data_IF_446248019717
#
_entry.id   IF_446248019717
#
_cell.length_a   1.000
_cell.length_b   1.000
_cell.length_c   1.000
_cell.angle_alpha   90.00
_cell.angle_beta   90.00
_cell.angle_gamma   90.00
#
_symmetry.space_group_name_H-M   'P 1'
#
loop_
_entity.id
_entity.type
_entity.pdbx_description
1 polymer ?
#
# COMPACT_ATOMS: atom_id res chain seq x y z
N UNK A 1 15.33 -28.55 12.82
CA UNK A 1 14.87 -27.68 12.18
C UNK A 1 15.95 -26.71 11.54
N UNK A 2 16.30 -26.48 10.12
CA UNK A 2 17.22 -25.56 9.78
C UNK A 2 16.35 -24.21 8.74
N UNK A 3 16.72 -23.37 9.00
CA UNK A 3 16.25 -22.18 8.03
C UNK A 3 16.38 -22.26 6.29
N UNK A 4 14.92 -22.13 5.99
CA UNK A 4 15.41 -22.46 4.17
C UNK A 4 14.37 -21.62 3.55
N UNK A 5 15.10 -21.37 2.75
CA UNK A 5 14.22 -20.34 1.96
C UNK A 5 12.78 -20.85 1.38
N UNK A 6 12.08 -20.33 0.76
CA UNK A 6 10.88 -21.08 -0.11
C UNK A 6 10.23 -20.53 -1.24
N UNK A 7 10.65 -21.63 -2.82
CA UNK A 7 10.28 -21.48 -3.34
C UNK A 7 8.93 -21.00 -4.11
N UNK A 8 7.93 -19.97 -4.16
CA UNK A 8 6.68 -20.75 -5.16
C UNK A 8 6.24 -20.99 -6.16
N UNK A 9 5.54 -21.55 -6.64
CA UNK A 9 5.39 -22.17 -8.08
C UNK A 9 4.50 -21.08 -8.88
N UNK A 10 4.88 -21.19 -10.10
CA UNK A 10 3.59 -20.21 -10.90
C UNK A 10 2.43 -20.67 -11.10
N UNK A 11 2.60 -22.43 -11.10
CA UNK A 11 1.43 -23.38 -11.12
C UNK A 11 1.61 -24.34 -10.48
N UNK A 12 0.48 -24.31 -9.36
CA UNK A 12 1.10 -25.84 -8.14
C UNK A 12 0.99 -26.93 -8.80
N UNK A 13 1.93 -27.85 -8.39
CA UNK A 13 1.66 -29.64 -8.84
C UNK A 13 0.21 -29.69 -7.55
N UNK A 14 0.15 -31.09 -8.44
CA UNK A 14 -0.81 -31.76 -7.48
C UNK A 14 -0.54 -33.24 -6.86
N UNK A 15 -0.59 -33.43 -5.90
CA UNK A 15 0.32 -34.53 -5.22
C UNK A 15 -0.90 -36.08 -5.64
N UNK A 16 0.28 -36.69 -6.37
CA UNK A 16 -0.79 -37.91 -6.94
C UNK A 16 -1.12 -38.77 -5.71
N UNK A 17 -0.85 -38.90 -4.71
CA UNK A 17 -1.86 -39.69 -3.40
C UNK A 17 -3.04 -38.90 -2.63
N UNK A 18 -2.91 -37.80 -2.34
CA UNK A 18 -4.45 -36.90 -1.56
C UNK A 18 -4.77 -35.66 -2.58
N UNK A 19 -4.26 -35.90 -3.73
CA UNK A 19 -4.28 -34.70 -5.19
C UNK A 19 -4.48 -33.08 -4.40
N UNK A 20 -3.98 -33.19 -3.44
CA UNK A 20 -3.53 -31.86 -2.51
C UNK A 20 -2.57 -30.97 -3.51
N UNK A 21 -3.22 -29.63 -3.39
CA UNK A 21 -2.37 -28.93 -4.03
C UNK A 21 -0.85 -28.56 -3.38
N UNK A 22 0.56 -28.51 -3.71
CA UNK A 22 1.37 -28.37 -3.66
C UNK A 22 2.37 -26.66 -4.51
N UNK A 23 2.04 -25.69 -3.74
CA UNK A 23 2.17 -24.24 -4.47
C UNK A 23 4.01 -23.99 -3.90
N UNK A 24 4.75 -24.69 -3.44
CA UNK A 24 6.04 -24.00 -3.13
C UNK A 24 6.60 -25.48 -2.92
N UNK A 25 8.08 -24.89 -2.41
CA UNK A 25 8.94 -25.78 -1.90
C UNK A 25 10.05 -25.31 -1.46
N UNK A 26 10.40 -25.98 -0.13
CA UNK A 26 11.75 -25.24 0.33
C UNK A 26 13.13 -26.14 0.20
N UNK A 27 13.99 -24.84 -0.17
CA UNK A 27 15.74 -25.08 -0.66
C UNK A 27 16.21 -24.68 0.13
N UNK A 28 17.44 -25.57 0.19
CA UNK A 28 18.63 -25.47 1.26
C UNK A 28 19.73 -24.92 0.61
N UNK A 29 19.75 -25.00 -1.10
CA UNK A 29 20.62 -24.47 -1.36
C UNK A 29 20.98 -22.96 -1.65
N UNK A 30 20.07 -22.14 -1.24
CA UNK A 30 19.85 -20.78 -0.98
C UNK A 30 20.64 -20.16 -0.06
N UNK A 31 21.11 -19.19 0.69
CA UNK A 31 21.72 -17.98 1.49
C UNK A 31 20.89 -18.46 2.65
N UNK A 32 19.28 -19.18 2.80
CA UNK A 32 18.66 -19.30 3.86
C UNK A 32 18.33 -18.50 4.99
N UNK A 33 17.77 -17.20 4.30
CA UNK A 33 17.33 -16.16 5.14
C UNK A 33 15.80 -15.86 5.17
N UNK A 34 15.33 -17.27 4.97
CA UNK A 34 13.78 -17.22 5.34
C UNK A 34 12.78 -16.64 3.73
N UNK A 35 13.77 -15.99 3.36
CA UNK A 35 12.88 -15.51 2.30
C UNK A 35 12.30 -16.65 1.13
N UNK A 36 11.00 -15.87 0.67
CA UNK A 36 10.25 -16.44 -0.31
C UNK A 36 10.47 -16.02 -1.70
N UNK A 37 10.99 -16.79 -2.84
CA UNK A 37 11.15 -16.67 -4.26
C UNK A 37 10.08 -16.63 -4.91
N UNK A 38 10.02 -16.12 -6.14
CA UNK A 38 8.96 -16.06 -7.58
C UNK A 38 10.06 -16.37 -8.61
N UNK A 39 9.25 -16.81 -9.80
CA UNK A 39 9.86 -16.68 -10.68
C UNK A 39 10.26 -15.07 -11.23
N UNK A 40 11.79 -14.98 -12.01
CA UNK A 40 12.15 -13.23 -11.91
C UNK A 40 12.96 -12.60 -10.58
N UNK A 41 12.54 -13.41 -9.49
CA UNK A 41 13.54 -13.04 -8.17
C UNK A 41 14.83 -12.73 -8.05
N UNK A 42 15.78 -12.51 -7.25
CA UNK A 42 16.68 -12.80 -7.02
C UNK A 42 17.79 -13.34 -6.10
N UNK A 43 17.49 -14.45 -6.09
CA UNK A 43 18.25 -15.24 -4.93
C UNK A 43 19.37 -15.89 -4.55
N UNK A 44 20.55 -15.47 -5.85
CA UNK A 44 21.95 -15.35 -5.88
C UNK A 44 22.32 -14.02 -5.95
N UNK A 45 23.91 -13.63 -6.32
CA UNK A 45 24.73 -12.97 -7.07
C UNK A 45 24.25 -13.13 -8.49
N UNK A 46 24.56 -11.92 -8.95
CA UNK A 46 24.68 -11.97 -10.78
C UNK A 46 25.78 -12.19 -11.40
N UNK A 47 26.84 -13.05 -11.32
CA UNK A 47 27.29 -14.31 -11.57
C UNK A 47 27.10 -15.64 -11.59
N UNK A 48 26.24 -15.98 -11.03
CA UNK A 48 25.77 -17.56 -10.50
C UNK A 48 24.78 -17.65 -11.54
N UNK A 49 24.86 -19.15 -11.95
CA UNK A 49 24.73 -19.58 -12.63
C UNK A 49 24.36 -21.45 -12.37
N UNK A 50 22.79 -22.06 -11.95
CA UNK A 50 23.16 -22.87 -11.23
C UNK A 50 21.28 -23.91 -11.79
N UNK A 51 21.03 -24.84 -11.78
CA UNK A 51 20.39 -25.91 -11.90
C UNK A 51 20.42 -27.03 -10.36
N UNK A 52 19.29 -26.56 -9.48
CA UNK A 52 19.17 -27.52 -8.19
C UNK A 52 18.11 -27.94 -8.63
N UNK A 53 18.23 -29.85 -8.35
CA UNK A 53 17.04 -30.80 -8.38
C UNK A 53 16.64 -30.61 -7.18
N UNK A 54 15.14 -30.87 -7.05
CA UNK A 54 14.80 -31.18 -5.55
C UNK A 54 13.42 -32.63 -5.90
N UNK A 55 12.89 -32.27 -5.07
CA UNK A 55 11.90 -33.56 -4.79
C UNK A 55 10.65 -33.10 -4.00
N UNK A 56 9.52 -32.85 -5.04
CA UNK A 56 8.39 -32.21 -4.43
C UNK A 56 8.06 -33.05 -2.99
N UNK A 57 8.11 -32.12 -1.90
CA UNK A 57 7.52 -32.27 -0.63
C UNK A 57 5.79 -32.52 -0.60
N UNK A 58 4.82 -33.15 -0.09
CA UNK A 58 3.69 -32.80 0.08
C UNK A 58 3.04 -32.65 1.84
N UNK A 59 3.00 -31.24 2.08
CA UNK A 59 2.68 -31.04 3.45
C UNK A 59 1.35 -32.06 4.32
N UNK A 60 0.32 -32.15 3.05
CA UNK A 60 -0.61 -33.00 3.43
C UNK A 60 -0.27 -34.77 3.78
N UNK A 61 0.42 -35.20 2.87
CA UNK A 61 1.09 -36.66 3.32
C UNK A 61 2.03 -36.95 3.92
N UNK A 62 2.69 -35.32 4.19
CA UNK A 62 4.04 -35.58 4.97
C UNK A 62 5.46 -36.06 4.31
N UNK A 63 5.28 -36.32 3.24
CA UNK A 63 6.10 -37.05 2.30
C UNK A 63 6.95 -36.76 1.26
N UNK A 64 7.96 -37.36 0.68
CA UNK A 64 8.12 -36.78 -0.96
C UNK A 64 7.21 -37.04 -1.96
N UNK A 65 6.92 -37.13 -2.83
CA UNK A 65 6.19 -37.79 -4.10
C UNK A 65 6.47 -38.57 -5.32
N UNK A 66 7.97 -38.60 -5.15
CA UNK A 66 8.57 -38.96 -6.02
C UNK A 66 9.24 -38.26 -7.54
N UNK A 67 8.46 -37.00 -7.39
CA UNK A 67 8.61 -36.37 -8.70
C UNK A 67 9.53 -35.19 -8.12
N UNK A 68 10.65 -35.26 -9.26
CA UNK A 68 11.59 -34.21 -8.89
C UNK A 68 11.47 -33.25 -10.28
N UNK A 69 12.05 -31.79 -9.38
CA UNK A 69 11.57 -30.65 -10.27
C UNK A 69 12.83 -29.84 -10.26
N UNK A 70 13.32 -29.05 -11.28
CA UNK A 70 14.49 -28.75 -11.58
C UNK A 70 14.16 -26.98 -11.42
N UNK A 71 15.04 -26.50 -10.70
CA UNK A 71 14.97 -24.72 -10.14
C UNK A 71 16.34 -24.31 -10.75
N UNK A 72 15.92 -23.36 -11.82
CA UNK A 72 16.90 -22.76 -12.57
C UNK A 72 17.22 -21.44 -12.44
N UNK A 73 18.24 -21.21 -11.79
CA UNK A 73 18.76 -19.86 -11.60
C UNK A 73 20.26 -19.08 -12.45
N UNK A 74 19.78 -18.49 -13.32
CA UNK A 74 20.74 -17.59 -14.64
C UNK A 74 20.70 -16.63 -14.04
N UNK A 75 22.22 -16.15 -13.89
CA UNK A 75 22.69 -15.01 -13.73
C UNK A 75 22.34 -14.41 -12.66
N UNK A 76 21.80 -14.77 -11.07
CA UNK A 76 21.60 -14.57 -10.27
C UNK A 76 19.81 -14.65 -10.15
N UNK A 77 19.18 -14.63 -11.11
CA UNK A 77 17.23 -14.54 -11.04
C UNK A 77 17.09 -15.92 -11.28
N UNK A 78 16.18 -16.09 -10.84
CA UNK A 78 15.16 -17.36 -10.63
C UNK A 78 14.41 -17.80 -11.99
N UNK A 79 15.12 -17.98 -13.33
CA UNK A 79 14.00 -18.21 -14.56
C UNK A 79 13.16 -18.78 -14.72
N UNK A 80 13.09 -19.80 -13.32
CA UNK A 80 11.85 -21.14 -13.87
C UNK A 80 11.84 -22.42 -12.91
N UNK A 81 10.96 -22.94 -12.98
CA UNK A 81 11.16 -24.38 -12.49
C UNK A 81 10.50 -25.31 -13.40
N UNK A 82 10.77 -26.44 -13.35
CA UNK A 82 10.75 -27.43 -14.48
C UNK A 82 10.48 -28.55 -13.87
N UNK A 83 9.97 -29.48 -15.08
CA UNK A 83 9.90 -31.34 -14.89
C UNK A 83 11.01 -32.06 -15.01
N UNK A 84 12.34 -31.49 -16.21
CA UNK A 84 12.92 -31.81 -16.68
C UNK A 84 14.41 -31.38 -16.86
N UNK A 85 15.39 -31.90 -17.20
CA UNK A 85 16.52 -31.13 -16.68
C UNK A 85 17.02 -31.07 -18.21
N UNK A 86 16.60 -30.95 -19.58
CA UNK A 86 16.17 -31.01 -20.79
C UNK A 86 15.88 -29.45 -20.85
N UNK A 87 14.49 -29.11 -20.10
CA UNK A 87 14.18 -27.65 -20.53
C UNK A 87 14.66 -26.66 -19.51
N UNK A 88 15.11 -27.28 -18.27
CA UNK A 88 15.95 -26.54 -17.66
C UNK A 88 17.51 -25.96 -17.98
N UNK A 89 17.92 -26.87 -18.73
CA UNK A 89 19.29 -26.38 -19.98
C UNK A 89 18.55 -25.47 -21.20
N UNK A 90 17.55 -25.85 -21.20
CA UNK A 90 16.82 -25.22 -22.49
C UNK A 90 16.14 -23.01 -22.37
N UNK A 91 15.74 -23.41 -20.59
CA UNK A 91 15.51 -22.16 -20.22
C UNK A 91 17.23 -21.13 -19.65
N UNK A 92 17.99 -21.80 -19.08
CA UNK A 92 19.50 -21.25 -19.77
C UNK A 92 19.94 -20.84 -20.73
N UNK A 93 20.04 -21.28 -21.90
CA UNK A 93 19.93 -20.91 -23.34
C UNK A 93 19.21 -20.14 -23.97
N UNK A 94 18.01 -20.02 -23.69
CA UNK A 94 16.87 -19.41 -24.31
C UNK A 94 16.87 -17.54 -23.34
N UNK A 95 17.75 -17.70 -22.14
CA UNK A 95 17.97 -16.52 -21.32
C UNK A 95 19.20 -15.87 -22.24
N UNK A 96 18.77 -14.66 -22.89
CA UNK A 96 19.35 -13.74 -24.04
C UNK A 96 19.66 -12.26 -22.89
N UNK A 97 20.64 -11.27 -23.90
CA UNK A 97 20.78 -10.21 -22.96
C UNK A 97 19.48 -9.22 -23.07
N UNK A 98 18.71 -9.21 -23.76
CA UNK A 98 17.52 -8.22 -23.81
C UNK A 98 17.21 -8.58 -22.83
N UNK A 99 16.18 -9.84 -22.31
CA UNK A 99 15.66 -10.22 -21.25
C UNK A 99 16.30 -10.11 -20.23
N UNK A 100 17.11 -10.39 -20.02
CA UNK A 100 18.16 -10.08 -18.77
C UNK A 100 17.89 -8.92 -18.43
N UNK A 101 18.08 -7.90 -19.26
CA UNK A 101 18.15 -6.50 -18.67
C UNK A 101 16.76 -5.93 -18.83
N UNK A 102 15.66 -6.07 -19.75
CA UNK A 102 14.51 -6.09 -18.77
C UNK A 102 14.22 -6.26 -17.30
N UNK A 103 14.46 -7.68 -17.25
CA UNK A 103 14.58 -8.54 -15.68
C UNK A 103 14.60 -7.67 -14.77
N UNK A 104 16.49 -7.57 -15.08
CA UNK A 104 17.23 -6.80 -13.92
C UNK A 104 16.53 -5.01 -13.69
N UNK A 105 15.74 -4.70 -14.60
CA UNK A 105 15.25 -3.19 -14.70
C UNK A 105 14.13 -3.35 -14.14
N UNK A 106 13.21 -4.28 -14.10
CA UNK A 106 11.87 -4.86 -13.39
C UNK A 106 12.42 -5.05 -11.71
N UNK A 107 13.55 -5.57 -11.39
CA UNK A 107 14.06 -5.84 -9.98
C UNK A 107 14.84 -4.47 -9.64
N UNK A 108 15.58 -4.12 -10.11
CA UNK A 108 15.61 -2.15 -9.64
C UNK A 108 14.87 -1.44 -9.86
N UNK A 109 13.54 -1.57 -10.38
CA UNK A 109 12.08 -0.76 -9.78
C UNK A 109 11.85 -0.93 -8.76
N UNK A 110 11.68 -2.27 -8.67
CA UNK A 110 11.12 -3.11 -7.04
C UNK A 110 12.09 -2.62 -5.89
N UNK A 111 12.90 -2.99 -6.38
CA UNK A 111 14.38 -2.50 -4.88
C UNK A 111 14.14 -0.53 -4.81
N UNK A 112 14.04 -0.10 -5.85
CA UNK A 112 13.75 1.37 -5.85
C UNK A 112 12.53 1.83 -5.32
N UNK A 113 11.32 1.49 -5.03
CA UNK A 113 10.31 1.37 -4.86
C UNK A 113 10.55 1.14 -3.06
N UNK A 114 10.83 -0.04 -2.81
CA UNK A 114 11.18 -0.38 -1.46
C UNK A 114 12.03 0.68 -0.82
N UNK A 115 12.81 0.47 -1.23
CA UNK A 115 14.08 1.94 -0.51
C UNK A 115 13.59 3.16 -0.57
N UNK A 116 12.92 3.93 -1.37
CA UNK A 116 11.67 4.88 -1.37
C UNK A 116 10.53 4.66 0.13
N UNK A 117 10.14 3.76 -0.16
CA UNK A 117 9.07 3.62 1.12
C UNK A 117 9.63 3.02 2.27
N UNK A 118 11.08 2.59 2.73
CA UNK A 118 11.79 2.69 3.82
C UNK A 118 12.50 3.70 4.38
N UNK A 119 12.91 4.67 3.05
CA UNK A 119 12.90 6.40 3.16
C UNK A 119 12.21 6.69 3.54
N UNK A 120 11.10 6.75 3.51
CA UNK A 120 9.74 6.99 3.55
C UNK A 120 9.06 7.27 5.23
N UNK A 121 9.64 5.80 5.73
CA UNK A 121 9.50 5.50 7.29
C UNK A 121 10.05 5.72 8.15
N UNK A 122 12.02 5.67 7.42
CA UNK A 122 12.88 6.08 8.38
C UNK A 122 13.04 7.96 8.73
N UNK A 123 12.42 8.72 7.68
CA UNK A 123 12.46 10.35 7.65
C UNK A 123 11.24 10.58 8.87
N UNK A 124 9.89 9.83 8.82
CA UNK A 124 8.67 10.18 9.46
C UNK A 124 9.11 9.89 10.69
N UNK A 125 10.03 8.25 11.13
CA UNK A 125 10.53 8.41 12.38
C UNK A 125 11.59 9.06 13.42
N UNK A 126 12.35 9.89 11.84
CA UNK A 126 13.60 10.93 12.28
C UNK A 126 12.97 12.21 13.10
N UNK A 127 11.78 12.56 12.12
CA UNK A 127 10.92 13.58 12.28
C UNK A 127 9.70 13.89 13.81
N UNK A 128 9.40 12.35 14.06
CA UNK A 128 8.96 12.62 15.05
C UNK A 128 9.42 12.18 16.43
N UNK A 129 10.94 11.53 16.16
CA UNK A 129 11.63 11.63 17.40
C UNK A 129 12.03 13.31 17.49
N UNK A 130 12.52 14.15 16.73
CA UNK A 130 12.59 15.49 16.63
C UNK A 130 11.43 16.34 17.20
N UNK A 131 10.14 16.09 16.88
CA UNK A 131 8.99 17.02 17.05
C UNK A 131 8.69 16.60 18.67
N UNK A 132 8.62 15.38 19.21
CA UNK A 132 8.23 14.80 20.43
C UNK A 132 9.32 14.86 21.57
N UNK A 133 10.38 14.66 20.97
CA UNK A 133 11.60 14.58 21.52
C UNK A 133 12.36 15.48 22.04
N UNK A 134 12.36 17.04 21.08
CA UNK A 134 12.63 18.09 21.64
C UNK A 134 11.80 19.53 22.16
N UNK A 135 10.42 18.40 22.14
CA UNK A 135 9.39 19.12 22.58
C UNK A 135 8.95 20.12 21.36
N UNK A 136 9.13 20.24 20.34
CA UNK A 136 8.53 21.39 19.22
C UNK A 136 7.27 21.32 19.42
N UNK A 137 6.62 20.32 19.60
CA UNK A 137 5.22 20.95 19.75
C UNK A 137 4.79 21.55 21.05
N UNK A 138 5.35 22.28 21.65
CA UNK A 138 5.24 22.56 23.34
C UNK A 138 5.70 23.84 22.95
N UNK A 139 6.47 24.29 21.39
CA UNK A 139 6.91 25.52 21.68
C UNK A 139 6.06 26.54 20.46
N UNK A 140 5.97 27.82 20.46
CA UNK A 140 5.27 28.87 19.58
C UNK A 140 5.61 28.40 18.01
N UNK A 141 4.84 28.68 17.20
CA UNK A 141 5.09 28.58 15.94
C UNK A 141 5.93 29.54 15.02
N UNK A 142 6.11 30.94 15.93
CA UNK A 142 7.11 31.83 15.55
C UNK A 142 8.21 31.75 15.52
N UNK A 143 9.11 30.66 16.92
CA UNK A 143 10.24 30.44 17.31
C UNK A 143 10.39 28.92 16.45
N UNK A 144 9.48 28.19 16.21
CA UNK A 144 9.41 27.32 14.96
C UNK A 144 10.51 27.60 13.75
N UNK A 145 9.56 28.67 12.81
CA UNK A 145 10.10 29.24 11.90
C UNK A 145 11.42 30.48 12.06
N UNK A 146 11.90 30.68 12.68
CA UNK A 146 13.06 31.37 13.48
C UNK A 146 14.36 30.62 13.56
N UNK A 147 14.37 29.15 13.69
CA UNK A 147 15.13 28.30 14.38
C UNK A 147 15.49 27.72 12.83
N UNK A 148 15.12 27.55 11.78
CA UNK A 148 15.01 26.85 10.62
C UNK A 148 14.36 25.81 10.72
N UNK A 149 13.13 25.45 11.28
CA UNK A 149 13.22 23.67 11.34
C UNK A 149 12.05 24.18 9.77
N UNK A 150 13.15 24.06 8.84
CA UNK A 150 12.10 23.64 7.68
C UNK A 150 12.62 22.53 6.91
N UNK A 151 12.49 21.39 8.02
CA UNK A 151 13.28 19.86 8.07
C UNK A 151 12.79 19.00 7.98
N UNK A 152 10.95 19.73 8.46
CA UNK A 152 9.99 17.84 9.15
C UNK A 152 9.53 18.41 8.07
N UNK A 153 9.19 17.34 7.34
CA UNK A 153 8.43 16.98 6.45
C UNK A 153 7.20 16.52 6.59
N UNK A 154 7.32 15.75 7.17
CA UNK A 154 5.76 14.82 7.99
C UNK A 154 5.32 15.67 8.56
N UNK A 155 5.13 17.13 8.70
CA UNK A 155 4.50 18.11 9.55
C UNK A 155 3.17 18.25 9.51
N UNK A 156 2.53 17.65 8.55
CA UNK A 156 0.75 17.68 8.55
C UNK A 156 0.73 16.21 9.37
N UNK A 157 1.13 15.19 9.79
CA UNK A 157 1.05 14.24 10.45
C UNK A 157 1.25 14.47 12.12
N UNK A 158 2.12 15.65 12.25
CA UNK A 158 2.50 15.70 13.49
C UNK A 158 1.88 16.98 14.04
N UNK A 159 1.79 17.89 13.68
CA UNK A 159 1.02 19.15 13.75
C UNK A 159 -0.42 18.88 14.13
N UNK A 160 -0.70 19.58 15.36
CA UNK A 160 -2.48 18.91 15.64
C UNK A 160 -2.47 17.66 16.93
N UNK A 161 -1.42 16.67 16.03
CA UNK A 161 -2.06 15.56 16.72
C UNK A 161 -1.58 15.59 18.22
N UNK A 162 -2.59 14.90 19.36
CA UNK A 162 -2.08 15.01 20.77
C UNK A 162 -1.06 13.88 21.37
N UNK A 163 -0.80 12.84 20.42
CA UNK A 163 -0.14 12.25 21.05
C UNK A 163 1.58 11.65 20.16
N UNK A 164 2.43 11.10 20.13
CA UNK A 164 3.21 10.35 19.26
C UNK A 164 2.29 9.39 18.51
N UNK A 165 1.36 8.57 18.97
CA UNK A 165 0.53 7.50 18.66
C UNK A 165 -0.39 7.75 17.89
N UNK A 166 -0.89 8.67 17.68
CA UNK A 166 -1.88 9.68 16.88
C UNK A 166 -1.33 9.94 15.93
N UNK A 167 0.20 10.77 15.59
CA UNK A 167 0.84 10.71 14.45
C UNK A 167 1.22 10.03 13.84
N UNK A 168 1.59 8.51 14.22
CA UNK A 168 1.50 7.49 13.66
C UNK A 168 0.61 6.90 13.38
N UNK A 169 -0.50 6.80 13.65
CA UNK A 169 -1.93 6.32 13.33
C UNK A 169 -2.06 7.48 12.08
N UNK A 170 -1.91 8.49 12.07
CA UNK A 170 -2.15 9.04 10.48
C UNK A 170 -1.10 9.37 9.72
N UNK A 171 0.31 8.95 10.01
CA UNK A 171 0.74 8.68 8.74
C UNK A 171 0.76 6.85 8.38
N UNK A 172 0.31 6.11 9.13
CA UNK A 172 -0.24 5.17 8.72
C UNK A 172 -1.43 4.91 8.03
N UNK A 173 -2.60 5.56 8.10
CA UNK A 173 -3.56 5.86 7.39
C UNK A 173 -2.97 6.43 5.86
N UNK A 174 -2.73 7.93 6.12
CA UNK A 174 -2.22 8.19 4.95
C UNK A 174 -1.60 7.64 3.92
N UNK A 175 -0.74 6.34 4.37
CA UNK A 175 -0.01 5.45 3.67
C UNK A 175 -0.79 4.51 3.05
N UNK A 176 -1.40 3.78 4.08
CA UNK A 176 -2.81 2.54 3.31
C UNK A 176 -3.52 3.38 2.55
N UNK A 177 -4.20 4.98 2.19
CA UNK A 177 -4.94 5.46 1.45
C UNK A 177 -4.28 5.65 -0.09
N UNK A 178 -2.94 6.07 0.21
CA UNK A 178 -2.07 5.96 -1.12
C UNK A 178 -1.82 4.80 -1.69
N UNK A 179 -1.47 3.68 -0.70
CA UNK A 179 -1.63 2.55 -1.65
C UNK A 179 -3.22 1.86 -1.93
N UNK A 180 -3.89 1.96 -1.53
CA UNK A 180 -4.89 1.75 -2.00
C UNK A 180 -5.53 2.82 -3.72
N UNK A 181 -5.20 4.02 -2.84
CA UNK A 181 -5.29 4.49 -4.64
C UNK A 181 -4.31 3.86 -5.57
N UNK A 182 -2.89 4.21 -5.36
CA UNK A 182 -2.69 3.19 -6.36
C UNK A 182 -2.45 1.58 -7.22
N UNK A 183 -3.31 1.23 -6.01
CA UNK A 183 -3.94 0.04 -6.40
C UNK A 183 -4.81 -0.17 -7.22
N UNK A 184 -6.06 0.99 -7.29
CA UNK A 184 -7.30 1.07 -7.89
C UNK A 184 -6.68 1.84 -9.61
N UNK A 185 -5.83 2.37 -8.85
CA UNK A 185 -5.31 2.98 -10.11
C UNK A 185 -4.88 2.39 -11.51
N UNK A 186 -3.94 1.35 -11.08
CA UNK A 186 -3.18 0.31 -11.51
C UNK A 186 -4.13 -0.48 -11.98
N UNK A 187 -4.93 -0.67 -10.98
CA UNK A 187 -6.26 -1.75 -11.89
C UNK A 187 -7.63 -1.19 -12.50
N UNK A 188 -6.90 -0.12 -13.26
CA UNK A 188 -7.77 0.38 -14.07
C UNK A 188 -9.27 1.62 -13.83
N UNK A 189 -9.18 2.04 -12.88
CA UNK A 189 -9.85 2.34 -12.40
C UNK A 189 -10.13 3.95 -12.73
N UNK A 190 -11.58 4.79 -12.97
CA UNK A 190 -11.61 5.70 -14.29
C UNK A 190 -12.14 7.15 -13.01
N UNK A 191 -13.44 5.86 -12.17
CA UNK A 191 -14.14 7.05 -11.43
C UNK A 191 -13.91 6.26 -10.34
N UNK A 192 -14.24 7.34 -9.50
CA UNK A 192 -14.44 7.68 -7.94
C UNK A 192 -15.80 7.81 -7.25
N UNK A 193 -16.61 7.07 -7.57
CA UNK A 193 -18.57 7.53 -6.88
C UNK A 193 -17.83 7.48 -4.52
N UNK A 194 -18.38 8.32 -4.81
CA UNK A 194 -18.18 9.37 -3.03
C UNK A 194 -19.84 9.50 -3.19
N UNK A 195 -20.02 9.47 -1.32
CA UNK A 195 -21.09 9.73 -1.05
C UNK A 195 -20.69 10.47 0.17
N UNK A 196 -21.80 11.21 0.92
CA UNK A 196 -21.57 11.32 2.60
C UNK A 196 -23.09 11.51 2.89
N UNK A 197 -23.58 11.32 4.55
CA UNK A 197 -24.67 10.84 5.48
C UNK A 197 -25.12 12.02 5.86
N UNK A 198 -24.73 13.07 6.13
CA UNK A 198 -24.80 14.59 6.49
C UNK A 198 -26.25 15.15 5.48
N UNK A 199 -26.88 15.36 6.12
CA UNK A 199 -27.72 16.42 5.92
C UNK A 199 -27.47 18.00 5.54
N UNK A 200 -26.66 18.55 4.98
CA UNK A 200 -26.35 20.17 4.24
C UNK A 200 -27.05 20.59 3.68
N UNK A 201 -27.55 21.78 3.92
CA UNK A 201 -28.29 23.20 2.93
C UNK A 201 -27.66 23.25 1.83
N UNK A 202 -27.67 23.70 0.33
CA UNK A 202 -26.69 24.25 -0.65
C UNK A 202 -26.71 25.74 -0.40
N UNK A 203 -25.82 25.87 -0.20
CA UNK A 203 -25.34 27.87 0.07
C UNK A 203 -24.62 27.61 1.55
N UNK A 204 -24.78 26.59 2.24
CA UNK A 204 -24.77 26.70 3.41
C UNK A 204 -23.05 27.35 3.66
N UNK A 205 -22.76 28.42 3.97
CA UNK A 205 -21.26 29.32 4.23
C UNK A 205 -20.29 28.03 5.54
N UNK A 206 -21.00 27.92 6.64
CA UNK A 206 -20.15 26.47 7.48
C UNK A 206 -20.98 25.64 7.94
N UNK A 207 -19.96 24.93 7.03
CA UNK A 207 -20.25 23.62 6.37
C UNK A 207 -18.77 22.64 6.80
N UNK A 208 -19.16 21.30 6.91
CA UNK A 208 -17.90 20.12 7.45
C UNK A 208 -18.92 18.53 7.12
N UNK A 209 -18.58 18.05 5.78
CA UNK A 209 -18.74 16.79 5.53
C UNK A 209 -17.94 15.57 5.48
N UNK A 210 -18.20 14.36 6.30
CA UNK A 210 -17.10 13.27 6.03
C UNK A 210 -17.55 12.32 4.45
N UNK A 211 -16.78 12.38 3.94
CA UNK A 211 -16.93 11.50 2.65
C UNK A 211 -16.71 10.15 2.56
N UNK A 212 -17.00 9.26 1.77
CA UNK A 212 -16.84 8.23 1.85
C UNK A 212 -16.62 7.42 0.86
N UNK A 213 -15.86 6.62 0.19
CA UNK A 213 -15.86 5.99 -0.82
C UNK A 213 -15.44 4.59 -0.58
N UNK A 214 -16.24 3.42 -0.54
CA UNK A 214 -16.55 2.04 -0.20
C UNK A 214 -15.32 1.79 -0.67
N UNK A 215 -14.64 1.35 -1.70
CA UNK A 215 -13.35 0.59 -1.67
C UNK A 215 -12.14 0.99 -1.04
N UNK A 216 -11.88 2.21 -0.72
CA UNK A 216 -10.90 2.75 0.14
C UNK A 216 -11.15 2.49 2.00
N UNK A 217 -12.44 3.22 1.60
CA UNK A 217 -12.52 2.24 3.73
C UNK A 217 -12.64 0.84 3.56
N UNK A 218 -12.80 0.47 2.80
CA UNK A 218 -13.04 -0.93 3.28
C UNK A 218 -11.34 -2.27 3.38
N UNK A 219 -10.29 -1.32 2.13
CA UNK A 219 -9.13 -1.44 2.11
C UNK A 219 -8.19 -1.13 3.46
N UNK A 220 -8.69 0.09 3.38
CA UNK A 220 -7.99 0.80 4.94
C UNK A 220 -8.42 0.44 6.29
N UNK A 221 -9.44 0.39 6.67
CA UNK A 221 -10.31 0.06 7.55
C UNK A 221 -10.82 1.02 8.21
N UNK A 222 -10.95 1.83 7.20
CA UNK A 222 -11.72 3.74 8.06
C UNK A 222 -12.85 3.65 8.01
N UNK A 223 -13.39 4.83 8.77
CA UNK A 223 -15.09 5.15 9.16
C UNK A 223 -15.45 6.07 7.95
N UNK A 224 -14.34 7.22 7.59
CA UNK A 224 -14.86 7.86 6.08
C UNK A 224 -13.24 8.01 5.47
N UNK A 225 -13.37 8.25 4.41
CA UNK A 225 -12.18 8.85 3.78
C UNK A 225 -11.36 10.12 3.17
N UNK A 226 -12.00 10.53 3.48
CA UNK A 226 -11.82 12.87 3.15
C UNK A 226 -12.91 12.98 4.59
N UNK A 227 -12.56 14.07 5.06
CA UNK A 227 -13.25 15.32 5.63
C UNK A 227 -13.53 16.64 4.67
N UNK A 228 -13.92 17.10 4.30
CA UNK A 228 -14.35 18.24 3.89
C UNK A 228 -15.27 19.27 4.22
N UNK A 229 -14.61 20.57 4.72
CA UNK A 229 -14.55 21.67 5.43
C UNK A 229 -14.49 22.68 5.35
N UNK A 230 -15.55 23.89 5.21
CA UNK A 230 -15.29 25.59 4.94
C UNK A 230 -14.34 25.42 5.91
N UNK A 231 -13.58 26.48 5.46
CA UNK A 231 -12.82 27.32 6.15
C UNK A 231 -13.29 28.11 7.37
N UNK A 232 -14.99 28.84 7.00
CA UNK A 232 -15.14 29.71 7.92
C UNK A 232 -15.87 28.44 9.17
N UNK A 233 -16.17 27.36 8.94
CA UNK A 233 -16.08 26.03 9.95
C UNK A 233 -15.27 25.69 11.00
N UNK A 234 -13.57 25.66 9.95
CA UNK A 234 -12.55 25.71 10.68
C UNK A 234 -12.15 26.66 11.73
N UNK A 235 -12.34 28.03 11.19
CA UNK A 235 -12.29 29.22 12.19
C UNK A 235 -13.19 29.25 13.32
N UNK A 236 -14.40 28.36 13.23
CA UNK A 236 -15.12 28.53 14.38
C UNK A 236 -14.81 27.63 15.25
N UNK A 237 -14.38 26.30 14.93
CA UNK A 237 -13.84 25.64 15.69
C UNK A 237 -12.62 25.89 16.29
N UNK A 238 -11.59 27.28 16.12
CA UNK A 238 -10.54 27.42 16.27
C UNK A 238 -9.48 26.59 16.20
N UNK A 239 -9.57 25.83 15.03
CA UNK A 239 -8.53 24.88 14.44
C UNK A 239 -7.62 25.47 12.87
N UNK A 240 -6.82 25.22 13.17
CA UNK A 240 -5.69 26.14 11.93
C UNK A 240 -5.67 24.56 10.89
N UNK A 241 -5.63 24.97 9.01
CA UNK A 241 -5.74 24.30 8.57
C UNK A 241 -3.71 23.43 8.34
N UNK A 242 -3.18 23.99 8.85
CA UNK A 242 -1.98 23.60 8.90
C UNK A 242 -1.84 22.31 10.10
N UNK A 243 -2.26 21.93 10.57
CA UNK A 243 -3.26 21.39 11.98
C UNK A 243 -3.37 19.78 11.78
N UNK A 244 -4.41 20.24 10.83
CA UNK A 244 -5.41 19.44 9.88
C UNK A 244 -4.37 17.96 9.37
N UNK A 245 -5.13 16.85 9.34
CA UNK A 245 -4.14 15.67 8.68
C UNK A 245 -4.69 16.35 7.13
N UNK A 246 -3.85 15.46 6.19
CA UNK A 246 -3.41 15.26 5.00
C UNK A 246 -5.02 14.99 4.10
N UNK A 247 -5.87 14.62 4.60
CA UNK A 247 -7.08 13.78 3.95
C UNK A 247 -8.37 15.05 4.39
N UNK A 248 -7.91 15.67 5.36
CA UNK A 248 -9.48 17.12 5.60
C UNK A 248 -8.95 17.81 4.78
N UNK A 249 -9.61 18.22 3.46
CA UNK A 249 -9.64 18.96 2.68
C UNK A 249 -10.98 20.32 2.98
N UNK A 250 -9.62 21.46 3.24
CA UNK A 250 -10.59 22.82 3.01
C UNK A 250 -10.70 23.74 2.04
N UNK A 251 -12.01 23.72 1.99
CA UNK A 251 -12.58 25.15 1.06
C UNK A 251 -13.21 26.06 1.56
N UNK A 252 -13.07 27.67 0.44
CA UNK A 252 -13.53 28.49 0.82
C UNK A 252 -14.96 28.82 0.55
N UNK A 253 -15.47 27.94 -0.42
CA UNK A 253 -17.04 28.06 -1.36
C UNK A 253 -18.15 27.49 -0.19
N UNK A 254 -19.17 27.90 -0.27
CA UNK A 254 -20.57 27.53 0.29
C UNK A 254 -20.66 25.75 -0.39
N UNK A 255 -21.42 25.26 0.85
CA UNK A 255 -22.14 24.04 0.40
C UNK A 255 -22.97 23.59 -0.80
N UNK A 256 -22.07 22.74 -1.62
CA UNK A 256 -22.43 22.20 -2.51
C UNK A 256 -22.00 20.74 -3.21
N UNK A 257 -22.58 19.96 -3.70
CA UNK A 257 -22.10 18.57 -3.87
C UNK A 257 -21.28 18.75 -5.00
N UNK A 258 -21.10 19.87 -5.96
CA UNK A 258 -20.06 19.71 -6.93
C UNK A 258 -19.01 20.21 -6.14
N UNK A 259 -19.04 21.11 -5.29
CA UNK A 259 -17.75 21.65 -4.34
C UNK A 259 -16.70 20.79 -3.91
N UNK A 260 -17.58 19.68 -2.97
CA UNK A 260 -17.10 18.50 -2.53
C UNK A 260 -16.29 17.97 -3.64
N UNK A 261 -16.92 17.26 -4.56
CA UNK A 261 -15.88 16.54 -5.56
C UNK A 261 -15.23 17.26 -6.29
N UNK A 262 -15.09 18.73 -6.39
CA UNK A 262 -13.99 19.46 -7.27
C UNK A 262 -13.07 19.36 -6.06
N UNK A 263 -13.18 19.22 -4.35
CA UNK A 263 -12.46 19.44 -3.60
C UNK A 263 -11.44 17.70 -3.46
N UNK A 264 -12.62 17.09 -3.82
CA UNK A 264 -11.75 15.86 -3.33
C UNK A 264 -10.92 15.12 -4.38
N UNK A 265 -11.80 15.71 -5.93
CA UNK A 265 -10.44 15.82 -7.27
C UNK A 265 -9.78 16.87 -7.41
N UNK A 266 -9.65 17.57 -6.57
CA UNK A 266 -8.17 18.40 -6.58
C UNK A 266 -7.19 17.78 -5.62
N UNK A 267 -7.33 17.30 -4.43
CA UNK A 267 -6.68 16.24 -3.79
C UNK A 267 -6.12 15.42 -4.49
N UNK A 268 -6.74 14.58 -5.35
CA UNK A 268 -6.46 13.29 -6.10
C UNK A 268 -5.45 13.89 -7.08
N UNK A 269 -5.91 15.05 -7.95
CA UNK A 269 -4.77 15.30 -8.65
C UNK A 269 -3.41 15.73 -8.46
N UNK A 270 -3.29 16.75 -6.98
CA UNK A 270 -2.22 17.57 -6.64
C UNK A 270 -1.30 15.89 -6.20
N UNK A 271 -1.62 14.85 -5.70
CA UNK A 271 -1.01 13.62 -6.11
C UNK A 271 -0.46 12.74 -6.83
N UNK A 272 -1.14 13.23 -8.17
CA UNK A 272 -0.95 12.46 -9.40
C UNK A 272 -2.07 11.22 -10.01
N UNK A 273 -3.17 11.60 -9.51
CA UNK A 273 -4.29 10.62 -9.94
C UNK A 273 -5.07 11.53 -10.61
N UNK A 274 -5.87 10.85 -12.15
CA UNK A 274 -6.51 11.54 -12.49
C UNK A 274 -7.94 10.58 -12.77
N UNK A 275 -8.45 10.06 -11.40
CA UNK A 275 -9.98 9.80 -11.23
C UNK A 275 -10.73 10.72 -11.29
N UNK A 276 -12.00 10.71 -12.41
CA UNK A 276 -13.14 11.61 -11.90
C UNK A 276 -13.86 10.96 -10.82
N UNK A 277 -14.33 12.01 -9.83
CA UNK A 277 -15.22 12.10 -8.60
C UNK A 277 -16.41 12.20 -8.92
N UNK A 278 -17.60 11.30 -8.49
CA UNK A 278 -19.01 11.36 -8.64
C UNK A 278 -19.73 10.90 -7.57
N UNK A 279 -20.47 12.32 -7.10
CA UNK A 279 -21.26 12.33 -6.45
C UNK A 279 -22.23 11.01 -6.18
N UNK A 280 -22.58 10.11 -5.30
CA UNK A 280 -23.95 9.37 -5.46
C UNK A 280 -24.39 9.04 -4.39
N UNK A 281 -25.57 8.79 -4.12
CA UNK A 281 -26.65 9.27 -2.75
C UNK A 281 -26.06 7.95 -1.74
N UNK A 282 -26.48 7.75 -0.71
CA UNK A 282 -26.36 6.75 0.61
C UNK A 282 -26.96 5.57 0.53
N UNK A 283 -28.20 5.79 -0.56
CA UNK A 283 -28.39 4.49 -1.15
C UNK A 283 -28.37 3.69 -1.87
N UNK A 284 -27.41 4.48 -2.65
CA UNK A 284 -26.81 4.18 -3.98
C UNK A 284 -25.37 3.65 -3.60
N UNK A 285 -24.90 3.43 -3.11
CA UNK A 285 -23.52 3.24 -1.82
C UNK A 285 -23.94 1.74 -1.89
N UNK A 286 -22.78 0.99 -1.72
CA UNK A 286 -22.60 0.02 -1.05
C UNK A 286 -23.12 -0.18 0.36
N UNK A 287 -22.13 0.87 0.97
CA UNK A 287 -22.24 1.98 2.26
C UNK A 287 -20.55 0.72 2.82
N UNK A 288 -19.95 1.33 3.83
CA UNK A 288 -18.89 1.25 4.43
C UNK A 288 -18.65 1.60 5.60
N UNK A 289 -17.61 1.67 6.52
CA UNK A 289 -17.19 2.19 7.75
C UNK A 289 -18.31 2.53 8.60
N UNK A 290 -18.67 3.15 9.24
CA UNK A 290 -19.60 3.79 10.40
C UNK A 290 -21.23 3.15 10.03
N UNK A 291 -21.58 3.98 8.53
CA UNK A 291 -22.29 3.85 7.97
C UNK A 291 -23.07 1.88 7.52
N UNK A 292 -21.93 1.18 7.16
CA UNK A 292 -21.93 -0.30 7.18
C UNK A 292 -22.39 -1.19 8.18
N UNK A 293 -21.92 -0.68 9.51
CA UNK A 293 -22.18 -0.72 10.86
C UNK A 293 -23.52 -0.82 11.74
N UNK A 294 -23.90 0.40 11.07
CA UNK A 294 -25.57 1.24 11.50
C UNK A 294 -26.67 0.40 10.69
N UNK A 295 -26.33 0.03 9.12
CA UNK A 295 -27.01 -0.88 8.36
C UNK A 295 -27.29 -2.22 9.04
N UNK A 296 -26.02 -3.02 9.20
CA UNK A 296 -26.22 -4.15 10.06
C UNK A 296 -26.96 -3.88 11.24
N UNK A 297 -26.90 -2.94 12.25
CA UNK A 297 -27.66 -2.92 13.64
C UNK A 297 -29.04 -2.81 13.42
N UNK A 298 -29.71 -2.03 12.20
CA UNK A 298 -31.14 -1.48 12.20
C UNK A 298 -31.62 -3.26 11.51
N UNK A 299 -30.75 -4.07 11.27
CA UNK A 299 -31.26 -5.29 11.01
C UNK A 299 -31.16 -6.52 11.26
N UNK A 300 -30.44 -6.27 12.65
CA UNK A 300 -30.90 -7.33 13.91
C UNK A 300 -32.37 -7.07 14.75
#
# INVERSE_FOLDING_TARGET
MGMFDTVCFDKAYTCPLCHGKIDSIQVKEFENVLENYRVKDCPSHAEEIRIIKDELFCDTCSKHIGKSIYIVVGRGILLGIVDTLEEAKKLLNDLNLEKLVLWYHDLYRRYMNEQKEKNSYRRFLNDLREWYGERLHERPEDDLATKGIWFIWNSRHLKGALNPVESVERFMTYKKMIKALDELWEAGHQVLDVYYPEEVSAGEERWSVDVYQDEINERCHLNWTWTVVSEKQLEVDGEKESQQPDWVVIVEEPFSDEVVCQAVGKWLRDRGYEFGVKMISPEQARGSGLIKKLKETDIE
#
